data_IF_548502203374
#
_entry.id   IF_548502203374
#
_cell.length_a   1.000
_cell.length_b   1.000
_cell.length_c   1.000
_cell.angle_alpha   90.00
_cell.angle_beta   90.00
_cell.angle_gamma   90.00
#
_symmetry.space_group_name_H-M   'P 1'
#
loop_
_entity.id
_entity.type
_entity.pdbx_description
1 polymer ?
#
# COMPACT_ATOMS: atom_id res chain seq x y z
N UNK A 1 37.43 0.73 -12.31
CA UNK A 1 36.01 0.40 -12.62
C UNK A 1 36.16 1.72 -13.38
N UNK A 2 36.81 1.71 -15.03
CA UNK A 2 36.65 3.16 -15.57
C UNK A 2 35.14 2.62 -16.80
N UNK A 3 34.63 1.45 -16.63
CA UNK A 3 32.87 1.31 -16.87
C UNK A 3 31.69 1.70 -15.97
N UNK A 4 32.00 2.36 -15.15
CA UNK A 4 30.62 2.79 -13.97
C UNK A 4 31.04 4.12 -13.50
N UNK A 5 29.73 5.05 -13.65
CA UNK A 5 29.56 6.52 -13.53
C UNK A 5 30.08 6.37 -12.42
N UNK A 6 30.50 7.84 -11.61
CA UNK A 6 30.77 7.92 -9.69
C UNK A 6 29.60 8.43 -9.16
N UNK A 7 29.67 7.93 -7.69
CA UNK A 7 28.15 8.38 -7.48
C UNK A 7 28.17 9.82 -7.10
N UNK A 8 27.13 10.29 -6.59
CA UNK A 8 26.71 12.19 -6.72
C UNK A 8 27.65 12.43 -5.27
N UNK A 9 27.57 11.53 -4.18
CA UNK A 9 28.42 11.70 -3.37
C UNK A 9 28.74 10.32 -2.90
N UNK A 10 30.41 10.47 -2.62
CA UNK A 10 31.15 8.69 -2.41
C UNK A 10 30.79 8.53 -0.62
N UNK A 11 30.26 8.05 -0.91
CA UNK A 11 30.39 7.34 0.58
C UNK A 11 31.14 6.27 1.25
N UNK A 12 32.17 5.61 0.28
CA UNK A 12 32.84 4.53 0.37
C UNK A 12 34.41 5.02 0.85
N UNK A 13 34.33 6.58 0.23
CA UNK A 13 35.89 7.33 1.50
C UNK A 13 36.08 6.88 2.21
N UNK A 14 37.44 6.43 2.78
CA UNK A 14 37.50 5.89 4.08
C UNK A 14 37.56 6.67 5.03
N UNK A 15 38.28 8.05 4.94
CA UNK A 15 38.23 9.07 5.75
C UNK A 15 37.05 10.02 5.90
N UNK A 16 35.96 9.78 5.17
CA UNK A 16 34.56 10.36 5.00
C UNK A 16 33.85 10.50 6.40
N UNK A 17 33.07 11.58 6.56
CA UNK A 17 32.46 11.57 7.95
C UNK A 17 30.98 10.20 7.66
N UNK A 18 31.01 9.74 6.66
CA UNK A 18 29.87 8.99 6.33
C UNK A 18 30.74 7.50 7.28
N UNK A 19 31.85 7.01 7.02
CA UNK A 19 32.94 5.94 7.30
C UNK A 19 32.93 5.99 8.63
N UNK A 20 33.06 6.87 8.87
CA UNK A 20 33.87 6.84 10.55
C UNK A 20 32.61 6.65 11.72
N UNK A 21 31.72 7.53 11.17
CA UNK A 21 30.06 7.36 11.86
C UNK A 21 29.37 6.10 12.08
N UNK A 22 29.76 5.55 10.56
CA UNK A 22 29.09 4.52 10.33
C UNK A 22 29.54 3.34 11.08
N UNK A 23 30.97 3.32 11.44
CA UNK A 23 32.12 2.46 12.51
C UNK A 23 31.23 2.63 14.03
N UNK A 24 31.15 3.86 14.30
CA UNK A 24 30.87 4.30 15.83
C UNK A 24 29.73 3.50 15.69
N UNK A 25 27.99 3.65 15.00
CA UNK A 25 26.95 3.14 14.97
C UNK A 25 26.99 1.72 15.29
N UNK A 26 28.17 1.03 14.32
CA UNK A 26 28.52 -0.51 14.47
C UNK A 26 28.94 -1.00 15.76
N UNK A 27 29.83 0.07 16.32
CA UNK A 27 30.13 -0.65 17.91
C UNK A 27 29.31 -0.45 18.90
N UNK A 28 28.37 0.22 18.77
CA UNK A 28 26.81 0.60 19.69
C UNK A 28 26.13 -0.94 19.31
N UNK A 29 25.96 -1.37 17.90
CA UNK A 29 25.39 -2.62 17.70
C UNK A 29 25.81 -3.56 18.47
N UNK A 30 27.04 -3.75 18.40
CA UNK A 30 28.07 -4.93 19.20
C UNK A 30 27.75 -5.07 20.52
N UNK A 31 27.83 -3.54 21.22
CA UNK A 31 27.45 -4.10 22.67
C UNK A 31 26.26 -4.17 22.85
N UNK A 32 25.03 -3.65 22.33
CA UNK A 32 24.09 -4.09 22.36
C UNK A 32 23.99 -5.88 22.47
N UNK A 33 24.36 -6.18 21.44
CA UNK A 33 24.49 -7.54 20.96
C UNK A 33 25.25 -8.17 22.25
N UNK A 34 26.46 -8.01 22.62
CA UNK A 34 26.93 -8.47 23.98
C UNK A 34 26.37 -8.27 24.90
N UNK A 35 25.95 -7.40 25.49
CA UNK A 35 24.68 -6.95 26.65
C UNK A 35 23.51 -7.94 26.06
N UNK A 36 22.74 -8.22 25.02
CA UNK A 36 21.47 -9.21 24.75
C UNK A 36 21.74 -10.48 25.24
N UNK A 37 23.46 -10.85 24.77
CA UNK A 37 23.98 -12.39 24.52
C UNK A 37 24.79 -12.89 25.68
N UNK A 38 24.94 -11.86 27.01
CA UNK A 38 25.75 -12.09 28.13
C UNK A 38 25.03 -13.35 28.78
N UNK A 39 25.63 -14.04 29.45
CA UNK A 39 25.37 -15.02 30.20
C UNK A 39 24.24 -14.94 31.54
N UNK A 40 24.87 -13.69 31.99
CA UNK A 40 24.22 -13.09 33.28
C UNK A 40 22.49 -12.83 33.06
N UNK A 41 22.79 -12.37 31.76
CA UNK A 41 21.32 -11.70 31.41
C UNK A 41 19.94 -12.64 31.15
N UNK A 42 20.61 -13.83 30.34
CA UNK A 42 20.03 -14.83 29.91
C UNK A 42 19.82 -15.67 30.83
N UNK A 43 20.40 -15.62 32.20
CA UNK A 43 20.33 -16.54 33.15
C UNK A 43 18.94 -15.95 34.09
N UNK A 44 19.30 -14.18 34.39
CA UNK A 44 18.20 -13.69 34.73
C UNK A 44 16.83 -13.70 33.93
N UNK A 45 16.88 -13.96 32.80
CA UNK A 45 15.48 -14.07 31.70
C UNK A 45 14.99 -15.43 32.52
N UNK A 46 16.00 -16.44 32.19
CA UNK A 46 15.20 -18.05 32.28
C UNK A 46 14.90 -18.11 34.08
N UNK A 47 15.08 -17.73 35.02
CA UNK A 47 15.14 -17.22 36.14
C UNK A 47 13.94 -16.59 36.07
N UNK A 48 13.87 -15.53 35.91
CA UNK A 48 12.46 -14.71 35.34
C UNK A 48 11.06 -15.56 35.58
N UNK A 49 11.41 -16.29 34.14
CA UNK A 49 10.07 -17.30 33.61
C UNK A 49 10.03 -17.90 35.02
N UNK A 50 10.71 -19.05 35.39
CA UNK A 50 10.72 -19.85 35.91
C UNK A 50 10.27 -19.21 37.45
N UNK A 51 10.74 -18.57 37.99
CA UNK A 51 9.95 -17.98 39.14
C UNK A 51 8.77 -17.23 39.00
N UNK A 52 8.26 -16.36 37.95
CA UNK A 52 7.03 -16.44 37.82
C UNK A 52 5.96 -17.48 37.68
N UNK A 53 6.26 -18.36 36.49
CA UNK A 53 5.61 -19.59 36.70
C UNK A 53 5.18 -20.19 38.22
N UNK A 54 6.10 -20.75 38.95
CA UNK A 54 6.12 -20.74 40.09
C UNK A 54 5.28 -20.01 41.15
N UNK A 55 5.29 -19.30 41.08
CA UNK A 55 4.79 -18.06 41.88
C UNK A 55 3.48 -17.99 41.32
N UNK A 56 2.54 -17.98 39.90
CA UNK A 56 1.82 -18.54 39.78
C UNK A 56 0.83 -19.55 39.70
N UNK A 57 1.13 -20.77 39.91
CA UNK A 57 1.09 -22.10 40.13
C UNK A 57 0.60 -21.90 41.82
N UNK A 58 1.53 -21.67 42.80
CA UNK A 58 1.47 -21.42 44.38
C UNK A 58 0.27 -20.70 44.53
N UNK A 59 0.24 -19.27 44.68
CA UNK A 59 -0.86 -18.70 44.41
C UNK A 59 -2.10 -18.99 44.05
N UNK A 60 -2.21 -20.05 42.88
CA UNK A 60 -3.53 -20.18 42.53
C UNK A 60 -4.01 -21.94 43.41
N UNK A 61 -2.88 -22.10 43.77
CA UNK A 61 -3.41 -23.44 44.50
C UNK A 61 -3.92 -23.15 46.22
N UNK A 62 -2.67 -22.00 45.92
CA UNK A 62 -3.16 -21.25 47.78
C UNK A 62 -4.23 -20.48 47.72
N UNK A 63 -4.86 -20.07 46.76
CA UNK A 63 -6.71 -19.61 46.49
C UNK A 63 -7.69 -20.74 46.91
N UNK A 64 -7.25 -21.69 46.08
CA UNK A 64 -8.08 -23.05 45.46
C UNK A 64 -8.64 -23.51 47.30
N UNK A 65 -7.06 -23.43 48.14
CA UNK A 65 -7.34 -23.89 49.45
C UNK A 65 -8.16 -22.62 50.54
N UNK A 66 -7.96 -21.30 49.95
CA UNK A 66 -8.57 -20.59 50.52
C UNK A 66 -10.17 -20.52 50.78
N UNK A 67 -10.21 -20.91 49.16
CA UNK A 67 -11.68 -20.98 48.74
C UNK A 67 -12.58 -22.46 49.50
N UNK A 68 -12.09 -23.10 49.84
CA UNK A 68 -12.25 -24.39 49.84
C UNK A 68 -12.73 -24.65 51.49
N UNK A 69 -11.49 -23.68 52.44
CA UNK A 69 -11.56 -24.01 53.98
C UNK A 69 -12.80 -22.29 54.08
N UNK A 70 -12.96 -21.56 53.05
CA UNK A 70 -14.02 -20.90 53.21
C UNK A 70 -15.76 -21.36 53.24
N UNK A 71 -15.38 -22.00 52.12
CA UNK A 71 -16.91 -22.97 52.14
C UNK A 71 -17.16 -24.06 52.94
N UNK A 72 -15.97 -24.51 53.62
CA UNK A 72 -16.59 -25.80 54.83
C UNK A 72 -16.70 -24.82 56.16
N UNK A 73 -16.15 -23.72 56.27
CA UNK A 73 -16.39 -22.89 57.83
C UNK A 73 -17.90 -22.18 57.46
N UNK A 74 -18.59 -22.65 55.81
CA UNK A 74 -19.75 -21.50 56.27
C UNK A 74 -20.80 -22.99 56.03
N UNK A 75 -20.46 -23.77 55.59
CA UNK A 75 -21.21 -25.51 55.94
C UNK A 75 -21.27 -25.67 57.90
N UNK A 76 -20.21 -25.27 58.19
CA UNK A 76 -20.31 -25.47 59.69
C UNK A 76 -21.38 -24.45 60.26
N UNK A 77 -21.21 -22.91 60.22
CA UNK A 77 -22.19 -21.92 60.20
C UNK A 77 -23.75 -22.37 60.36
N UNK A 78 -24.12 -22.98 59.46
CA UNK A 78 -25.59 -24.05 59.32
C UNK A 78 -25.75 -24.40 60.41
N UNK A 79 -24.82 -25.46 61.18
CA UNK A 79 -25.37 -26.23 62.44
C UNK A 79 -25.76 -25.18 63.74
N UNK A 80 -25.50 -23.89 63.52
CA UNK A 80 -25.36 -23.19 65.07
C UNK A 80 -24.42 -23.36 65.78
N UNK A 81 -23.19 -23.00 65.71
CA UNK A 81 -22.46 -23.40 66.21
C UNK A 81 -22.36 -22.60 67.75
N UNK A 82 -21.41 -22.38 68.97
CA UNK A 82 -21.43 -22.05 70.22
C UNK A 82 -20.15 -21.33 69.63
N UNK A 83 -20.72 -20.30 70.96
CA UNK A 83 -19.44 -18.62 70.82
C UNK A 83 -18.26 -19.29 70.63
N UNK A 84 -17.99 -20.46 71.12
CA UNK A 84 -16.24 -20.77 71.20
C UNK A 84 -15.63 -21.43 69.53
N UNK A 85 -16.55 -22.23 69.36
CA UNK A 85 -16.57 -22.71 67.88
C UNK A 85 -16.75 -21.67 66.67
N UNK A 86 -17.70 -20.31 66.59
CA UNK A 86 -17.82 -19.55 66.44
C UNK A 86 -15.98 -18.69 66.31
N UNK A 87 -15.44 -18.27 67.34
CA UNK A 87 -14.19 -17.41 67.89
C UNK A 87 -13.35 -18.25 67.25
N UNK A 88 -13.36 -19.53 67.10
CA UNK A 88 -12.18 -20.46 66.56
C UNK A 88 -12.06 -20.36 65.03
N UNK A 89 -13.62 -20.33 64.30
CA UNK A 89 -13.44 -20.22 62.63
C UNK A 89 -12.90 -19.05 62.62
N UNK A 90 -12.82 -17.96 63.23
CA UNK A 90 -12.68 -16.19 62.75
C UNK A 90 -11.21 -16.38 62.57
N UNK A 91 -10.31 -16.72 64.07
CA UNK A 91 -9.42 -17.14 63.98
C UNK A 91 -8.20 -17.83 63.16
N UNK A 92 -9.05 -18.84 62.78
CA UNK A 92 -8.42 -20.18 61.60
C UNK A 92 -8.69 -19.33 60.29
N UNK A 93 -9.97 -18.54 60.16
CA UNK A 93 -10.38 -17.64 58.61
C UNK A 93 -9.17 -16.08 58.38
N UNK A 94 -8.98 -15.89 59.99
CA UNK A 94 -7.51 -14.92 60.12
C UNK A 94 -6.10 -14.87 59.82
N UNK A 95 -5.92 -16.06 60.32
CA UNK A 95 -4.79 -17.05 60.26
C UNK A 95 -4.31 -17.51 58.62
N UNK A 96 -5.43 -18.08 57.97
CA UNK A 96 -4.93 -18.43 56.26
C UNK A 96 -5.10 -16.99 55.56
N UNK A 97 -5.92 -16.30 56.05
CA UNK A 97 -5.48 -15.01 55.13
C UNK A 97 -3.98 -14.56 55.49
N UNK A 98 -3.87 -14.39 56.78
CA UNK A 98 -2.39 -13.51 56.77
C UNK A 98 -0.59 -14.68 56.18
N UNK A 99 -1.41 -15.99 56.12
CA UNK A 99 -0.38 -16.93 55.45
C UNK A 99 -0.40 -16.84 53.87
N UNK A 100 -1.73 -16.36 52.98
CA UNK A 100 -1.83 -16.20 51.76
C UNK A 100 -1.39 -14.94 51.65
N UNK A 101 -1.39 -14.00 52.55
CA UNK A 101 -0.63 -12.49 52.07
C UNK A 101 1.02 -12.77 52.29
N UNK A 102 1.25 -13.14 53.46
CA UNK A 102 2.98 -13.68 53.27
C UNK A 102 3.46 -14.08 52.47
N UNK A 103 2.88 -15.27 51.76
CA UNK A 103 3.13 -15.73 50.16
C UNK A 103 2.91 -15.17 48.88
N UNK A 104 2.54 -14.14 49.34
CA UNK A 104 2.20 -12.57 47.99
C UNK A 104 3.25 -12.13 47.93
N UNK A 105 3.55 -11.76 49.32
CA UNK A 105 4.88 -11.15 49.58
C UNK A 105 5.93 -11.56 49.24
N UNK A 106 6.71 -13.03 49.67
CA UNK A 106 7.20 -13.87 49.15
C UNK A 106 7.68 -13.91 47.90
N UNK A 107 6.87 -14.16 46.76
CA UNK A 107 6.94 -13.73 45.72
C UNK A 107 7.07 -12.77 44.85
N UNK A 108 6.73 -11.60 45.38
CA UNK A 108 6.91 -10.21 45.02
C UNK A 108 8.31 -9.87 45.33
N UNK A 109 8.59 -10.21 46.61
CA UNK A 109 9.75 -9.59 47.09
C UNK A 109 11.44 -10.24 46.04
N UNK A 110 10.83 -12.04 46.01
CA UNK A 110 11.56 -12.56 44.79
C UNK A 110 11.86 -12.35 43.68
N UNK A 111 10.58 -11.55 43.04
CA UNK A 111 10.52 -11.50 41.53
C UNK A 111 10.73 -9.80 41.45
N UNK A 112 10.83 -8.98 42.32
CA UNK A 112 11.29 -7.88 42.51
C UNK A 112 13.11 -7.50 42.62
N UNK A 113 13.76 -8.11 43.59
CA UNK A 113 15.08 -8.63 42.91
C UNK A 113 15.50 -8.74 41.51
N UNK A 114 15.18 -9.81 40.87
CA UNK A 114 15.42 -10.28 39.74
C UNK A 114 14.62 -9.42 39.00
N UNK A 115 14.12 -7.91 39.29
CA UNK A 115 13.46 -7.37 37.87
C UNK A 115 14.58 -6.62 37.90
N UNK A 116 14.85 -5.88 39.05
CA UNK A 116 15.58 -4.56 40.14
C UNK A 116 16.95 -4.68 38.89
N UNK A 117 17.85 -6.33 39.11
CA UNK A 117 18.93 -6.60 38.25
C UNK A 117 18.73 -6.66 37.15
N UNK A 118 17.82 -7.36 36.41
CA UNK A 118 17.19 -7.03 34.88
C UNK A 118 17.51 -5.66 34.29
N UNK A 119 16.32 -4.52 35.22
CA UNK A 119 16.42 -2.95 34.95
C UNK A 119 17.52 -2.43 34.61
N UNK A 120 19.22 -2.80 35.30
CA UNK A 120 20.02 -2.19 34.75
C UNK A 120 21.03 -2.84 33.25
N UNK A 121 20.68 -4.31 33.35
CA UNK A 121 20.65 -4.21 31.48
C UNK A 121 19.83 -3.35 30.46
N UNK A 122 18.18 -3.60 30.71
CA UNK A 122 17.67 -3.64 30.02
C UNK A 122 17.73 -1.55 29.90
N UNK A 123 18.11 -0.96 30.84
CA UNK A 123 18.11 0.53 30.66
C UNK A 123 19.51 0.54 30.38
N UNK A 124 20.48 0.15 29.99
CA UNK A 124 21.65 0.34 29.24
C UNK A 124 21.65 -0.15 27.81
N UNK A 125 20.57 -0.91 27.57
CA UNK A 125 20.50 -1.13 26.04
C UNK A 125 19.81 -0.13 25.66
N UNK A 126 18.50 -0.13 26.25
CA UNK A 126 17.64 1.13 25.60
C UNK A 126 18.57 2.58 25.65
N UNK A 127 19.32 2.95 26.48
CA UNK A 127 19.99 4.08 26.53
C UNK A 127 21.09 4.20 25.29
N UNK A 128 21.57 2.60 24.26
CA UNK A 128 22.53 2.56 23.50
C UNK A 128 21.68 2.10 21.88
N UNK A 129 20.15 1.89 22.65
CA UNK A 129 19.43 2.11 21.21
C UNK A 129 18.93 3.17 20.81
N UNK A 130 18.85 3.86 21.76
CA UNK A 130 18.57 5.67 21.95
C UNK A 130 19.38 6.38 20.98
N UNK A 131 20.95 6.20 21.42
CA UNK A 131 21.80 6.65 21.13
C UNK A 131 22.19 6.27 19.35
N UNK A 132 22.33 5.25 18.98
CA UNK A 132 22.53 4.74 17.77
C UNK A 132 21.25 5.50 16.86
N UNK A 133 19.69 5.36 17.15
CA UNK A 133 19.01 6.11 17.04
C UNK A 133 19.01 7.95 16.51
N UNK A 134 19.46 8.43 17.32
CA UNK A 134 19.63 9.76 17.38
C UNK A 134 21.25 9.81 16.28
N UNK A 135 22.49 8.98 16.44
CA UNK A 135 23.57 9.14 15.40
C UNK A 135 23.15 8.44 13.94
N UNK A 136 21.99 7.76 13.53
CA UNK A 136 21.64 6.95 12.45
C UNK A 136 20.55 8.32 11.64
N UNK A 137 20.22 9.07 12.68
CA UNK A 137 19.27 10.10 12.06
C UNK A 137 20.23 11.55 11.36
N UNK A 138 21.27 11.64 12.56
CA UNK A 138 22.23 12.73 12.80
C UNK A 138 22.77 12.45 11.12
N UNK A 139 23.35 11.02 11.10
CA UNK A 139 24.27 10.88 9.75
C UNK A 139 23.32 11.02 8.54
N UNK A 140 22.16 10.55 8.75
CA UNK A 140 21.53 10.75 7.21
C UNK A 140 21.11 11.54 6.92
N UNK A 141 20.65 13.06 8.03
CA UNK A 141 20.53 14.26 7.60
C UNK A 141 21.97 15.02 7.27
N UNK A 142 22.82 14.97 8.16
CA UNK A 142 24.62 15.49 6.98
C UNK A 142 24.51 14.90 5.89
N UNK A 143 24.07 13.69 5.54
CA UNK A 143 24.54 12.91 4.28
C UNK A 143 23.33 13.54 2.79
N UNK A 144 22.22 14.07 3.45
CA UNK A 144 21.02 14.26 2.26
C UNK A 144 21.80 15.87 2.20
N UNK A 145 22.10 16.97 2.98
CA UNK A 145 22.95 17.81 2.81
C UNK A 145 24.44 17.78 1.74
N UNK A 146 24.40 16.52 1.53
CA UNK A 146 25.82 16.80 0.44
C UNK A 146 25.40 16.27 -0.54
N UNK A 147 24.01 15.63 -1.01
CA UNK A 147 23.86 15.41 -2.39
C UNK A 147 23.09 16.70 -3.05
N UNK A 148 23.73 17.19 -4.01
CA UNK A 148 23.40 18.15 -4.95
C UNK A 148 23.44 18.10 -6.19
N UNK A 149 22.17 18.26 -6.73
CA UNK A 149 21.96 17.46 -8.21
C UNK A 149 21.51 19.09 -8.84
N UNK A 150 22.57 18.65 -10.62
CA UNK A 150 22.49 19.51 -11.54
C UNK A 150 20.78 19.06 -12.16
N UNK A 151 20.11 20.23 -12.68
CA UNK A 151 19.55 19.99 -13.81
C UNK A 151 20.26 20.31 -15.25
N UNK A 152 19.65 20.13 -16.25
CA UNK A 152 20.06 20.64 -17.49
C UNK A 152 20.46 21.92 -17.77
N UNK A 153 19.87 23.14 -17.11
CA UNK A 153 19.83 24.39 -17.29
C UNK A 153 20.89 24.76 -16.67
N UNK A 154 21.67 23.97 -15.88
CA UNK A 154 22.77 24.17 -15.31
C UNK A 154 22.56 24.50 -13.72
N UNK A 155 21.57 24.28 -13.10
CA UNK A 155 21.03 25.03 -11.53
C UNK A 155 21.36 23.53 -10.84
N UNK A 156 21.55 23.93 -9.63
CA UNK A 156 22.05 23.01 -8.63
C UNK A 156 20.83 22.99 -7.50
N UNK A 157 20.61 22.12 -7.09
CA UNK A 157 19.11 21.81 -5.91
C UNK A 157 19.88 21.01 -5.37
N UNK A 158 19.57 21.17 -3.94
CA UNK A 158 20.36 20.35 -2.54
C UNK A 158 18.84 19.25 -2.58
N UNK A 159 19.60 17.79 -2.10
CA UNK A 159 17.68 16.79 -2.12
C UNK A 159 17.11 17.08 -0.94
N UNK A 160 17.24 17.73 0.33
CA UNK A 160 16.35 18.61 1.09
C UNK A 160 15.33 19.76 0.52
N UNK A 161 15.83 20.33 -0.34
CA UNK A 161 15.18 21.57 -0.97
C UNK A 161 14.53 20.86 -2.12
N UNK A 162 14.86 19.60 -2.40
CA UNK A 162 13.85 18.89 -3.83
C UNK A 162 13.01 18.15 -3.20
N UNK A 163 12.80 17.62 -1.75
CA UNK A 163 11.89 16.93 -0.73
C UNK A 163 10.50 18.41 -0.12
N UNK A 164 11.14 19.38 0.59
CA UNK A 164 10.53 20.32 0.62
C UNK A 164 9.74 20.73 -0.05
N UNK A 165 9.15 20.73 -1.27
CA UNK A 165 8.13 20.49 -2.04
C UNK A 165 7.58 19.61 -2.52
N UNK A 166 7.88 18.54 -2.06
CA UNK A 166 7.32 17.12 -2.13
C UNK A 166 6.06 17.07 -0.67
N UNK A 167 5.02 16.21 -0.27
CA UNK A 167 4.11 15.92 0.32
C UNK A 167 5.10 15.39 1.62
N UNK A 168 6.29 14.66 1.24
CA UNK A 168 6.82 13.81 2.45
C UNK A 168 8.04 14.78 2.76
N UNK A 169 8.13 16.16 2.80
CA UNK A 169 9.07 16.98 3.22
C UNK A 169 10.23 16.52 3.31
N UNK A 170 10.88 15.40 3.99
CA UNK A 170 11.47 14.97 4.00
C UNK A 170 12.19 14.17 3.22
N UNK A 171 13.61 13.28 2.73
CA UNK A 171 14.16 12.37 1.76
C UNK A 171 14.22 10.88 2.31
N UNK A 172 13.47 10.20 2.01
CA UNK A 172 13.43 8.94 2.57
C UNK A 172 14.94 8.35 2.38
N UNK A 173 15.44 7.66 3.01
CA UNK A 173 16.77 6.14 2.80
C UNK A 173 16.99 6.09 1.72
N UNK A 174 18.42 6.37 1.19
CA UNK A 174 18.88 5.68 -0.64
C UNK A 174 18.28 6.92 -1.32
N UNK A 175 18.31 7.81 -1.41
CA UNK A 175 17.49 8.61 -1.92
C UNK A 175 18.67 9.58 -2.82
N UNK A 176 18.65 9.91 -3.94
CA UNK A 176 19.81 9.80 -4.63
C UNK A 176 20.62 8.92 -5.42
N UNK A 177 20.71 7.98 -4.51
CA UNK A 177 21.71 6.40 -5.03
C UNK A 177 21.18 5.51 -6.18
N UNK A 178 20.26 5.84 -6.90
CA UNK A 178 19.46 5.38 -7.94
C UNK A 178 20.60 5.88 -9.04
N UNK A 179 20.56 4.48 -10.11
CA UNK A 179 21.59 4.71 -11.35
C UNK A 179 20.93 6.12 -12.17
N UNK A 180 20.15 5.90 -12.62
CA UNK A 180 19.11 7.40 -12.99
C UNK A 180 19.97 8.95 -12.92
N UNK A 181 19.96 8.92 -11.27
CA UNK A 181 20.45 10.74 -10.78
C UNK A 181 21.85 10.54 -10.94
N UNK A 182 22.43 9.55 -10.77
CA UNK A 182 23.78 9.01 -10.77
C UNK A 182 24.54 9.56 -12.43
N UNK A 183 23.86 8.80 -13.37
CA UNK A 183 24.28 8.90 -14.85
C UNK A 183 23.83 10.64 -15.26
N UNK A 184 22.45 10.63 -14.88
CA UNK A 184 22.14 12.03 -15.37
C UNK A 184 23.40 13.12 -14.73
N UNK A 185 23.64 12.99 -13.30
CA UNK A 185 24.29 13.93 -12.73
C UNK A 185 26.51 13.72 -13.73
N UNK A 186 26.99 13.16 -13.91
CA UNK A 186 27.59 12.56 -14.63
C UNK A 186 27.55 13.11 -16.04
N UNK A 187 26.20 12.68 -16.62
CA UNK A 187 26.36 13.84 -18.15
C UNK A 187 26.46 15.24 -18.24
N UNK A 188 25.41 15.83 -16.79
CA UNK A 188 25.77 17.27 -16.88
C UNK A 188 27.21 18.14 -16.37
N UNK A 189 27.73 17.11 -15.16
CA UNK A 189 28.97 17.23 -15.12
C UNK A 189 30.13 17.37 -16.15
N UNK A 190 30.00 16.41 -17.16
CA UNK A 190 30.75 16.33 -18.26
C UNK A 190 30.13 17.06 -19.51
N UNK A 191 29.12 18.05 -19.16
CA UNK A 191 28.61 18.62 -20.64
C UNK A 191 28.21 18.05 -21.57
N UNK A 192 27.38 16.61 -21.67
CA UNK A 192 26.90 15.70 -22.04
C UNK A 192 25.19 16.30 -22.09
N UNK A 193 24.38 16.16 -23.28
CA UNK A 193 23.18 16.13 -23.27
C UNK A 193 22.50 14.63 -23.65
N UNK A 194 22.03 14.31 -22.44
CA UNK A 194 20.96 12.91 -22.51
C UNK A 194 19.96 12.97 -23.60
N UNK A 195 19.96 12.14 -24.80
CA UNK A 195 19.34 11.78 -25.35
C UNK A 195 18.12 11.03 -25.10
N UNK A 196 17.96 9.80 -24.81
CA UNK A 196 17.26 8.53 -23.83
C UNK A 196 18.01 8.32 -22.88
N UNK A 197 16.90 7.55 -22.06
CA UNK A 197 17.21 6.93 -20.97
C UNK A 197 16.07 5.89 -20.52
N UNK A 198 16.70 4.81 -20.27
CA UNK A 198 15.85 3.02 -19.50
C UNK A 198 16.32 2.49 -18.74
N UNK A 199 15.89 2.47 -17.55
CA UNK A 199 16.28 1.30 -16.64
C UNK A 199 15.60 0.22 -16.65
N UNK A 200 16.45 -0.96 -16.31
CA UNK A 200 15.75 -2.44 -15.66
C UNK A 200 16.63 -3.22 -14.67
N UNK A 201 16.02 -3.99 -14.24
CA UNK A 201 16.27 -4.53 -12.85
C UNK A 201 17.64 -5.46 -13.04
N UNK A 202 18.35 -5.03 -12.10
CA UNK A 202 19.69 -5.93 -12.29
C UNK A 202 20.33 -6.94 -11.18
N UNK A 203 20.04 -8.61 -10.99
CA UNK A 203 20.25 -9.07 -10.04
C UNK A 203 19.20 -9.56 -9.97
N UNK A 204 19.29 -10.46 -8.34
CA UNK A 204 17.75 -11.10 -7.62
C UNK A 204 16.65 -10.23 -7.48
N UNK A 205 15.40 -10.25 -7.85
CA UNK A 205 14.40 -9.58 -6.96
C UNK A 205 14.67 -9.33 -5.13
N UNK A 206 14.10 -8.19 -4.87
CA UNK A 206 14.09 -8.28 -3.70
C UNK A 206 13.12 -8.57 -2.98
N UNK A 207 13.25 -8.69 -1.04
CA UNK A 207 12.30 -9.12 -0.67
C UNK A 207 11.03 -8.49 -0.91
N UNK A 208 10.65 -7.51 -1.05
CA UNK A 208 9.38 -6.13 -0.55
C UNK A 208 8.79 -6.19 -1.69
N UNK A 209 9.49 -6.51 -3.03
CA UNK A 209 8.87 -6.64 -4.48
C UNK A 209 9.46 -7.84 -5.37
N UNK A 210 8.80 -7.79 -6.40
CA UNK A 210 8.66 -8.72 -7.43
C UNK A 210 9.58 -8.03 -8.47
N UNK A 211 10.59 -8.16 -8.79
CA UNK A 211 11.31 -7.55 -10.01
C UNK A 211 12.35 -8.67 -10.82
N UNK A 212 12.47 -8.78 -12.14
CA UNK A 212 12.70 -9.91 -12.64
C UNK A 212 14.14 -9.09 -13.57
N UNK A 213 15.21 -9.90 -13.32
CA UNK A 213 16.33 -9.30 -14.02
C UNK A 213 16.41 -9.00 -15.51
N UNK A 214 16.90 -7.73 -16.00
CA UNK A 214 16.89 -7.36 -17.42
C UNK A 214 15.43 -7.16 -17.60
N UNK A 215 13.93 -7.12 -17.13
CA UNK A 215 13.17 -6.33 -17.22
C UNK A 215 13.40 -4.74 -17.15
N UNK A 216 12.68 -3.86 -17.53
CA UNK A 216 12.65 -2.81 -17.87
C UNK A 216 11.32 -2.45 -16.90
N UNK A 217 11.56 -1.00 -15.49
CA UNK A 217 10.61 -0.68 -14.21
C UNK A 217 10.64 0.82 -14.64
N UNK A 218 9.90 1.46 -14.34
CA UNK A 218 9.35 2.69 -14.04
C UNK A 218 10.38 3.18 -12.88
N UNK A 219 10.96 4.52 -12.97
CA UNK A 219 11.86 5.09 -11.54
C UNK A 219 11.00 5.10 -10.60
N UNK A 220 11.57 4.59 -9.21
CA UNK A 220 10.45 5.03 -8.16
C UNK A 220 9.98 6.10 -7.59
N UNK A 221 8.89 6.45 -7.51
CA UNK A 221 7.61 7.93 -6.93
C UNK A 221 8.52 8.41 -5.69
N UNK A 222 8.52 7.30 -4.82
CA UNK A 222 8.93 8.07 -3.45
C UNK A 222 10.48 8.48 -2.96
N UNK A 223 11.01 8.05 -4.19
CA UNK A 223 12.90 8.63 -4.27
C UNK A 223 13.58 9.03 -5.36
N UNK A 224 13.22 9.05 -6.51
CA UNK A 224 13.97 8.89 -8.14
C UNK A 224 12.53 10.03 -8.69
N UNK A 225 11.41 9.85 -8.17
CA UNK A 225 10.79 10.76 -8.81
C UNK A 225 10.95 12.26 -8.68
N UNK A 226 10.96 12.86 -7.36
CA UNK A 226 11.05 14.06 -6.78
C UNK A 226 12.55 14.88 -7.57
N UNK A 227 13.67 13.87 -7.48
CA UNK A 227 15.05 14.02 -7.67
C UNK A 227 14.56 14.26 -9.36
N UNK A 228 14.10 13.33 -10.16
CA UNK A 228 14.74 13.27 -11.71
C UNK A 228 13.68 14.40 -12.26
N UNK A 229 12.30 14.86 -11.68
CA UNK A 229 11.62 16.56 -12.01
C UNK A 229 12.64 17.28 -12.30
N UNK A 230 13.39 17.44 -10.83
CA UNK A 230 14.29 18.75 -11.23
C UNK A 230 15.45 18.16 -12.01
N UNK A 231 16.30 17.28 -12.33
CA UNK A 231 17.36 17.16 -12.92
C UNK A 231 16.72 16.93 -14.66
N UNK A 232 15.47 16.66 -14.99
CA UNK A 232 15.02 17.22 -16.11
C UNK A 232 14.34 18.24 -16.79
N UNK A 233 14.59 19.23 -15.66
CA UNK A 233 14.18 20.91 -16.48
C UNK A 233 15.43 21.03 -17.26
N UNK A 234 15.12 21.62 -18.42
CA UNK A 234 15.75 22.26 -19.71
C UNK A 234 15.36 20.85 -20.75
N UNK A 235 15.53 19.69 -20.38
CA UNK A 235 15.61 18.86 -21.48
C UNK A 235 14.09 18.66 -21.96
N UNK A 236 14.10 18.33 -23.53
CA UNK A 236 12.65 17.99 -24.17
C UNK A 236 12.14 16.66 -23.83
N UNK A 237 11.55 16.36 -22.68
CA UNK A 237 11.59 14.80 -22.12
C UNK A 237 10.17 15.03 -22.42
N UNK A 238 9.38 13.51 -23.40
CA UNK A 238 7.93 13.07 -23.22
C UNK A 238 7.50 13.83 -21.64
N UNK A 239 6.02 14.45 -22.07
CA UNK A 239 5.23 14.26 -20.67
C UNK A 239 4.85 12.55 -20.17
N UNK A 240 5.18 12.70 -18.72
CA UNK A 240 4.53 11.80 -18.10
C UNK A 240 3.29 11.09 -18.31
N UNK A 241 2.88 10.18 -18.27
CA UNK A 241 1.69 9.51 -18.56
C UNK A 241 0.68 10.58 -17.78
N UNK A 242 0.76 10.84 -16.37
CA UNK A 242 0.26 11.53 -15.67
C UNK A 242 0.64 13.05 -16.23
N UNK A 243 0.74 13.92 -16.47
CA UNK A 243 0.85 14.98 -17.05
C UNK A 243 0.39 15.22 -18.30
N UNK A 244 -0.08 14.52 -19.43
CA UNK A 244 -0.55 14.24 -20.48
C UNK A 244 -2.18 14.56 -20.38
N UNK A 245 -2.53 14.16 -19.04
CA UNK A 245 -4.13 14.12 -18.72
C UNK A 245 -4.25 14.81 -17.25
N UNK A 246 -3.47 16.40 -17.19
CA UNK A 246 -3.88 16.64 -15.82
C UNK A 246 -5.58 17.49 -16.25
N UNK A 247 -6.35 17.16 -15.50
CA UNK A 247 -7.58 17.25 -15.48
C UNK A 247 -7.14 18.94 -15.20
N UNK A 248 -7.53 19.96 -15.99
CA UNK A 248 -7.78 21.44 -15.96
C UNK A 248 -8.52 21.37 -14.46
N UNK A 249 -8.22 21.81 -13.32
CA UNK A 249 -9.28 22.00 -12.24
C UNK A 249 -10.57 22.40 -12.35
N UNK A 250 -11.22 21.83 -13.51
CA UNK A 250 -13.16 21.79 -13.70
C UNK A 250 -13.43 20.30 -13.34
N UNK A 251 -14.13 20.69 -13.22
CA UNK A 251 -14.82 19.16 -12.45
C UNK A 251 -15.68 18.29 -13.96
N UNK A 252 -15.28 16.91 -14.06
CA UNK A 252 -16.00 16.29 -15.59
C UNK A 252 -17.41 16.46 -15.44
N UNK A 253 -17.98 16.37 -16.82
CA UNK A 253 -19.54 16.68 -17.09
C UNK A 253 -19.51 15.96 -16.56
N UNK A 254 -21.12 16.36 -15.50
CA UNK A 254 -21.82 15.95 -15.45
C UNK A 254 -23.22 15.45 -16.16
N UNK A 255 -23.67 14.51 -16.62
CA UNK A 255 -24.41 13.92 -17.25
C UNK A 255 -25.98 13.77 -15.90
N UNK A 256 -25.91 13.17 -15.24
CA UNK A 256 -27.33 12.93 -14.27
C UNK A 256 -26.29 13.66 -12.82
N UNK A 257 -27.67 13.87 -12.37
CA UNK A 257 -27.23 14.60 -10.39
C UNK A 257 -28.52 14.72 -10.20
N UNK A 258 -28.95 14.26 -8.81
CA UNK A 258 -30.00 14.11 -7.73
C UNK A 258 -29.32 14.65 -6.60
N UNK A 259 -30.11 14.45 -5.07
CA UNK A 259 -29.56 14.39 -4.03
C UNK A 259 -28.82 13.19 -3.59
N UNK A 260 -28.86 12.11 -3.98
CA UNK A 260 -28.84 10.65 -3.89
C UNK A 260 -27.13 10.06 -4.63
N UNK A 261 -27.22 10.36 -5.56
CA UNK A 261 -26.10 9.87 -6.79
C UNK A 261 -26.12 11.01 -7.43
N UNK A 262 -24.77 10.84 -8.47
CA UNK A 262 -24.69 11.56 -9.96
C UNK A 262 -23.91 10.10 -10.96
N UNK A 263 -24.00 10.87 -12.56
CA UNK A 263 -23.10 9.85 -13.32
C UNK A 263 -22.23 11.16 -14.22
N UNK A 264 -21.04 10.77 -14.07
CA UNK A 264 -20.71 11.96 -14.71
C UNK A 264 -19.73 10.90 -15.81
N UNK A 265 -19.04 11.69 -16.68
CA UNK A 265 -18.10 11.48 -17.96
C UNK A 265 -16.54 11.48 -17.36
N UNK A 266 -15.98 10.22 -17.11
CA UNK A 266 -14.81 10.18 -16.75
C UNK A 266 -13.70 10.29 -18.32
N UNK A 267 -13.01 11.57 -18.51
CA UNK A 267 -12.34 11.26 -19.22
C UNK A 267 -11.01 10.26 -18.99
N UNK A 268 -10.58 10.06 -20.63
CA UNK A 268 -9.66 9.32 -20.54
C UNK A 268 -8.13 10.07 -19.39
N UNK A 269 -6.69 8.84 -19.25
CA UNK A 269 -5.78 8.98 -18.50
C UNK A 269 -6.32 9.67 -17.07
N UNK A 270 -7.60 10.08 -16.32
CA UNK A 270 -7.59 10.06 -15.04
C UNK A 270 -8.32 9.04 -14.18
N UNK A 271 -7.57 8.71 -13.25
CA UNK A 271 -7.97 8.07 -11.82
C UNK A 271 -9.15 7.75 -11.61
N UNK A 272 -9.83 6.73 -11.86
CA UNK A 272 -11.24 6.64 -10.71
C UNK A 272 -11.18 6.89 -9.22
N UNK A 273 -9.84 6.32 -8.41
CA UNK A 273 -9.83 6.76 -7.09
C UNK A 273 -8.56 7.11 -6.53
N UNK A 274 -8.24 7.01 -5.93
CA UNK A 274 -6.58 7.88 -5.27
C UNK A 274 -5.55 6.26 -5.76
N UNK A 275 -4.87 6.68 -6.62
CA UNK A 275 -3.76 5.51 -6.29
C UNK A 275 -2.98 5.50 -5.05
N UNK A 276 -1.24 4.75 -5.63
CA UNK A 276 -0.15 5.31 -4.76
C UNK A 276 0.45 6.58 -4.86
N UNK A 277 0.00 6.90 -5.88
CA UNK A 277 0.42 8.37 -6.34
C UNK A 277 -0.24 9.51 -5.87
N UNK A 278 -0.07 11.11 -5.54
CA UNK A 278 -0.86 11.92 -5.36
C UNK A 278 -1.63 12.58 -6.88
N UNK A 279 -1.73 11.99 -7.83
CA UNK A 279 -2.49 11.89 -8.81
C UNK A 279 -3.96 12.42 -8.32
N UNK A 280 -4.28 13.20 -9.05
CA UNK A 280 -5.94 13.83 -8.83
C UNK A 280 -6.88 12.71 -9.31
N UNK A 281 -8.09 12.51 -8.71
CA UNK A 281 -9.03 11.49 -9.09
C UNK A 281 -9.97 11.57 -9.08
N UNK A 282 -11.26 11.31 -9.56
CA UNK A 282 -12.75 11.45 -9.51
C UNK A 282 -12.93 11.79 -8.24
N UNK A 283 -12.69 10.38 -7.37
CA UNK A 283 -12.51 10.29 -6.13
C UNK A 283 -12.51 11.51 -5.39
N UNK A 284 -11.32 12.34 -5.03
CA UNK A 284 -10.61 13.39 -4.56
C UNK A 284 -11.30 14.53 -5.38
N UNK A 285 -12.10 14.76 -6.58
CA UNK A 285 -12.64 15.95 -6.76
C UNK A 285 -13.98 15.85 -6.09
N UNK A 286 -14.63 15.12 -5.90
CA UNK A 286 -16.07 14.11 -5.48
C UNK A 286 -16.05 14.69 -4.17
N UNK A 287 -15.07 14.43 -3.49
CA UNK A 287 -14.71 14.66 -2.20
C UNK A 287 -14.99 15.92 -1.40
N UNK A 288 -14.06 16.72 -2.63
CA UNK A 288 -14.07 18.63 -2.65
C UNK A 288 -15.07 19.12 -2.67
N UNK A 289 -16.25 18.91 -4.10
CA UNK A 289 -17.59 19.45 -3.96
C UNK A 289 -18.41 18.57 -2.70
N UNK A 290 -18.30 17.31 -2.84
CA UNK A 290 -18.98 17.13 -1.74
C UNK A 290 -18.87 16.78 -0.47
N UNK A 291 -18.33 17.58 0.64
CA UNK A 291 -17.98 17.00 1.52
C UNK A 291 -18.80 17.12 3.02
N UNK A 292 -20.25 16.83 2.25
CA UNK A 292 -20.75 16.37 3.29
C UNK A 292 -21.09 15.10 3.20
N UNK A 293 -21.20 14.13 1.75
CA UNK A 293 -21.26 13.17 1.15
C UNK A 293 -20.61 11.92 2.30
N UNK A 294 -21.36 11.02 2.77
CA UNK A 294 -21.80 10.08 4.18
C UNK A 294 -20.53 8.94 3.48
N UNK A 295 -20.79 7.92 2.22
CA UNK A 295 -20.10 7.40 1.56
C UNK A 295 -18.46 7.26 0.98
N UNK A 296 -18.40 6.14 0.42
CA UNK A 296 -17.00 6.22 -0.82
C UNK A 296 -17.42 7.06 -1.65
N UNK A 297 -18.21 7.45 -2.21
CA UNK A 297 -18.94 8.57 -3.29
C UNK A 297 -18.56 7.63 -4.25
N UNK A 298 -17.41 6.46 -5.08
CA UNK A 298 -17.34 6.40 -6.28
C UNK A 298 -17.69 4.65 -5.78
N UNK A 299 -18.78 4.21 -7.25
CA UNK A 299 -19.63 2.56 -7.11
C UNK A 299 -18.93 1.61 -7.66
N UNK A 300 -18.10 2.28 -8.67
CA UNK A 300 -17.11 1.09 -9.93
C UNK A 300 -16.06 1.89 -10.38
N UNK A 301 -15.21 1.47 -10.37
CA UNK A 301 -14.30 1.82 -11.26
C UNK A 301 -14.20 2.04 -12.79
N UNK A 302 -13.73 2.64 -13.85
CA UNK A 302 -13.08 2.76 -14.76
C UNK A 302 -10.97 2.49 -14.90
N UNK A 303 -10.56 1.79 -15.65
CA UNK A 303 -8.99 1.82 -15.85
C UNK A 303 -8.37 3.17 -16.01
N UNK A 304 -8.01 4.04 -15.36
CA UNK A 304 -7.25 5.49 -16.23
C UNK A 304 -6.89 5.61 -17.13
N UNK A 305 -6.69 5.09 -18.27
CA UNK A 305 -7.15 5.23 -19.43
C UNK A 305 -8.43 4.99 -20.42
N UNK A 306 -9.49 4.60 -19.68
CA UNK A 306 -10.99 3.96 -19.96
C UNK A 306 -11.56 5.74 -19.73
N UNK A 307 -12.06 6.05 -21.10
CA UNK A 307 -13.42 6.98 -20.83
C UNK A 307 -14.50 6.63 -20.62
N UNK A 308 -15.72 7.56 -20.36
CA UNK A 308 -17.00 7.33 -19.88
C UNK A 308 -17.33 7.08 -18.43
N UNK A 309 -19.17 6.67 -18.79
CA UNK A 309 -20.01 6.74 -17.43
C UNK A 309 -19.01 6.36 -16.59
N UNK A 310 -19.24 7.07 -15.28
CA UNK A 310 -18.73 6.74 -13.81
C UNK A 310 -20.20 6.75 -12.92
N UNK A 311 -20.24 6.10 -12.12
CA UNK A 311 -21.45 6.39 -11.36
C UNK A 311 -21.23 7.11 -9.69
N UNK A 312 -21.30 7.49 -8.90
CA UNK A 312 -21.09 7.99 -7.75
C UNK A 312 -22.48 7.77 -6.71
N UNK A 313 -22.44 8.09 -5.20
CA UNK A 313 -22.93 7.98 -4.77
C UNK A 313 -22.85 8.67 -3.63
N UNK A 314 -23.99 9.82 -3.47
CA UNK A 314 -23.65 10.64 -1.89
C UNK A 314 -24.08 10.59 -0.45
N UNK A 315 -24.44 9.07 -0.82
CA UNK A 315 -24.83 8.65 0.56
C UNK A 315 -24.25 7.42 0.97
N UNK A 316 -24.19 6.61 2.21
CA UNK A 316 -22.98 4.89 2.40
C UNK A 316 -24.66 4.05 2.09
N UNK A 317 -25.88 4.46 2.21
CA UNK A 317 -27.15 3.71 2.02
C UNK A 317 -27.11 3.66 0.63
N UNK A 318 -27.33 4.56 -0.22
CA UNK A 318 -27.12 4.36 -1.87
C UNK A 318 -26.25 3.82 -2.20
N UNK A 319 -25.01 4.04 -1.86
CA UNK A 319 -23.50 3.56 -2.38
C UNK A 319 -23.84 1.52 -2.08
N UNK A 320 -24.05 1.43 -0.93
CA UNK A 320 -24.55 -0.36 -0.77
C UNK A 320 -25.45 -0.84 -1.55
N UNK A 321 -26.30 0.33 -1.64
CA UNK A 321 -27.65 -0.80 -2.75
C UNK A 321 -27.34 -0.86 -4.62
N UNK A 322 -26.15 0.25 -4.74
CA UNK A 322 -25.61 0.07 -6.14
C UNK A 322 -24.43 -0.52 -6.33
N UNK A 323 -24.00 -1.23 -5.47
CA UNK A 323 -22.89 -1.96 -5.13
C UNK A 323 -23.75 -3.56 -5.03
N UNK A 324 -24.98 -3.62 -4.52
CA UNK A 324 -25.46 -4.92 -4.77
C UNK A 324 -25.79 -4.90 -5.73
N UNK A 325 -26.22 -4.24 -6.50
CA UNK A 325 -26.46 -4.18 -7.91
C UNK A 325 -25.73 -4.51 -9.21
N UNK A 326 -24.35 -3.85 -8.55
CA UNK A 326 -23.03 -4.66 -9.25
C UNK A 326 -22.77 -5.84 -9.16
N UNK A 327 -23.29 -6.63 -7.85
CA UNK A 327 -22.48 -7.66 -7.49
C UNK A 327 -23.96 -8.53 -8.15
N UNK A 328 -25.04 -8.51 -7.64
CA UNK A 328 -25.96 -8.93 -8.57
C UNK A 328 -26.46 -9.25 -10.04
N UNK A 329 -25.07 -8.07 -10.47
CA UNK A 329 -24.98 -8.38 -12.02
C UNK A 329 -26.21 -7.96 -12.74
N UNK A 330 -27.38 -6.79 -12.21
CA UNK A 330 -28.24 -6.38 -12.32
C UNK A 330 -28.59 -5.10 -13.59
N UNK A 331 -26.81 -4.49 -13.23
CA UNK A 331 -26.92 -3.53 -13.66
C UNK A 331 -26.17 -3.30 -15.33
N UNK A 332 -26.84 -2.91 -16.54
CA UNK A 332 -26.42 -3.29 -17.71
C UNK A 332 -25.73 -2.01 -17.80
N UNK A 333 -24.12 -2.33 -18.77
CA UNK A 333 -22.87 -1.59 -19.41
C UNK A 333 -22.53 -2.63 -20.81
N UNK A 334 -22.46 -1.36 -21.68
CA UNK A 334 -21.90 -1.54 -22.71
C UNK A 334 -20.60 -0.32 -23.07
N UNK A 335 -19.39 -1.12 -23.43
CA UNK A 335 -18.31 -0.51 -23.64
C UNK A 335 -18.26 -0.33 -25.46
N UNK A 336 -17.36 0.90 -26.12
CA UNK A 336 -17.32 0.77 -27.70
C UNK A 336 -15.93 0.54 -27.29
N UNK A 337 -15.08 -0.43 -28.02
CA UNK A 337 -13.80 -0.34 -28.62
C UNK A 337 -13.53 -0.36 -29.73
N UNK A 338 -12.53 0.33 -30.38
CA UNK A 338 -11.71 0.22 -31.80
C UNK A 338 -10.35 -1.15 -31.79
N UNK A 339 -10.54 -2.36 -32.33
CA UNK A 339 -9.70 -2.85 -32.18
C UNK A 339 -8.85 -3.13 -33.10
N UNK A 340 -7.81 -3.40 -33.25
CA UNK A 340 -6.55 -3.25 -34.00
C UNK A 340 -6.31 -4.65 -34.99
N UNK A 341 -7.34 -4.29 -35.70
CA UNK A 341 -7.52 -5.84 -36.37
C UNK A 341 -8.61 -6.03 -37.15
N UNK A 342 -8.84 -7.09 -38.12
CA UNK A 342 -9.87 -7.12 -38.49
C UNK A 342 -10.74 -8.90 -37.96
N UNK A 343 -11.84 -8.92 -36.69
CA UNK A 343 -12.42 -9.62 -36.29
C UNK A 343 -13.24 -10.37 -37.04
N UNK A 344 -13.17 -11.61 -37.74
CA UNK A 344 -14.14 -12.41 -38.57
C UNK A 344 -15.91 -12.69 -37.89
N UNK A 345 -15.65 -13.18 -36.78
CA UNK A 345 -16.66 -13.02 -36.03
C UNK A 345 -17.64 -11.99 -35.54
N UNK A 346 -19.27 -11.97 -35.65
CA UNK A 346 -19.93 -10.94 -35.80
C UNK A 346 -20.62 -10.42 -33.99
N UNK A 347 -20.45 -11.74 -33.50
CA UNK A 347 -20.92 -12.00 -32.14
C UNK A 347 -20.13 -13.14 -31.42
N UNK A 348 -20.41 -12.90 -30.09
CA UNK A 348 -19.92 -14.28 -29.39
C UNK A 348 -19.71 -13.76 -27.53
N UNK A 349 -19.19 -14.72 -26.97
CA UNK A 349 -18.85 -14.88 -25.58
C UNK A 349 -17.47 -15.09 -24.99
N UNK A 350 -16.83 -14.50 -24.53
CA UNK A 350 -15.61 -14.44 -24.09
C UNK A 350 -15.50 -14.81 -22.58
N UNK A 351 -15.38 -16.30 -21.97
CA UNK A 351 -14.76 -16.88 -20.55
C UNK A 351 -13.99 -17.06 -19.97
N UNK A 352 -12.82 -16.65 -19.69
CA UNK A 352 -11.54 -16.09 -19.58
C UNK A 352 -11.28 -15.86 -18.30
N UNK A 353 -10.77 -16.60 -17.32
CA UNK A 353 -10.44 -16.47 -15.95
C UNK A 353 -9.44 -15.50 -15.41
N UNK A 354 -9.35 -14.23 -14.86
CA UNK A 354 -8.36 -13.35 -15.03
C UNK A 354 -7.67 -13.03 -13.32
N UNK A 355 -6.32 -13.02 -13.40
CA UNK A 355 -5.56 -12.70 -12.18
C UNK A 355 -4.55 -11.62 -12.23
N UNK A 356 -4.11 -11.03 -11.56
CA UNK A 356 -3.07 -9.75 -11.85
C UNK A 356 -1.58 -11.02 -12.08
N UNK A 357 -1.01 -10.37 -13.25
CA UNK A 357 0.38 -10.64 -13.55
C UNK A 357 1.15 -10.55 -12.61
N UNK A 358 1.71 -11.24 -11.91
CA UNK A 358 2.57 -10.96 -10.20
C UNK A 358 3.67 -10.39 -10.64
N UNK A 359 4.39 -10.97 -12.01
CA UNK A 359 5.32 -10.68 -12.61
C UNK A 359 5.39 -9.07 -13.37
N UNK A 360 4.27 -9.23 -14.03
CA UNK A 360 4.57 -7.90 -15.06
C UNK A 360 3.20 -7.12 -14.61
N UNK A 361 3.29 -6.04 -13.18
CA UNK A 361 2.58 -5.17 -12.92
C UNK A 361 2.60 -3.96 -13.32
N UNK A 362 1.58 -3.49 -13.97
CA UNK A 362 0.21 -3.94 -13.64
C UNK A 362 -0.48 -4.73 -14.39
N UNK A 363 0.03 -5.24 -14.94
CA UNK A 363 -1.06 -6.57 -16.24
C UNK A 363 -1.59 -7.40 -15.27
N UNK A 364 -3.07 -7.84 -16.17
CA UNK A 364 -3.56 -9.23 -15.72
C UNK A 364 -3.06 -9.87 -16.88
N UNK A 365 -3.57 -11.28 -16.25
CA UNK A 365 -3.57 -12.53 -17.04
C UNK A 365 -4.30 -13.37 -17.31
N UNK A 366 -4.48 -14.59 -18.32
CA UNK A 366 -5.55 -15.01 -18.22
C UNK A 366 -4.74 -16.64 -17.41
N UNK A 367 -5.49 -17.49 -16.29
CA UNK A 367 -5.23 -18.21 -15.30
C UNK A 367 -6.13 -18.51 -15.25
N UNK A 368 -6.25 -20.04 -15.81
CA UNK A 368 -7.85 -21.00 -15.09
C UNK A 368 -7.70 -21.83 -13.61
N UNK A 369 -6.29 -21.68 -12.80
CA UNK A 369 -5.97 -21.91 -12.14
C UNK A 369 -6.26 -21.01 -10.86
N UNK A 370 -5.70 -19.92 -10.90
CA UNK A 370 -5.56 -18.46 -10.10
C UNK A 370 -6.71 -17.54 -10.25
N UNK A 371 -6.96 -17.42 -11.48
CA UNK A 371 -7.93 -16.73 -12.33
C UNK A 371 -9.63 -16.41 -11.44
N UNK A 372 -10.02 -15.32 -11.32
CA UNK A 372 -11.48 -15.18 -11.35
C UNK A 372 -12.42 -15.33 -12.78
N UNK A 373 -13.31 -15.91 -12.18
CA UNK A 373 -14.15 -15.89 -12.95
C UNK A 373 -14.32 -14.09 -14.10
N UNK A 374 -14.44 -14.14 -15.72
CA UNK A 374 -14.28 -12.85 -16.13
C UNK A 374 -15.37 -13.15 -17.74
N UNK A 375 -16.69 -12.77 -17.41
CA UNK A 375 -17.05 -13.22 -18.71
C UNK A 375 -17.68 -11.74 -19.33
N UNK A 376 -17.30 -11.80 -21.10
CA UNK A 376 -17.79 -10.38 -21.72
C UNK A 376 -18.80 -11.11 -22.88
N UNK A 377 -19.72 -10.35 -23.41
CA UNK A 377 -20.69 -10.91 -24.31
C UNK A 377 -19.86 -9.73 -25.31
N UNK A 378 -19.85 -10.06 -26.88
CA UNK A 378 -19.67 -8.56 -27.82
C UNK A 378 -20.49 -8.99 -29.04
N UNK A 379 -20.50 -8.14 -29.61
CA UNK A 379 -20.97 -7.72 -30.98
C UNK A 379 -20.16 -6.85 -31.75
N UNK A 380 -19.82 -7.14 -33.00
CA UNK A 380 -19.26 -6.39 -33.67
C UNK A 380 -19.96 -5.20 -34.73
N UNK A 381 -19.88 -3.87 -34.63
CA UNK A 381 -21.02 -2.58 -35.29
C UNK A 381 -20.07 -2.33 -36.67
N UNK A 382 -18.70 -2.34 -36.87
CA UNK A 382 -18.44 -1.69 -38.09
C UNK A 382 -17.01 -2.50 -38.43
N UNK A 383 -16.19 -2.38 -39.39
CA UNK A 383 -15.28 -2.88 -39.71
C UNK A 383 -14.52 -1.98 -40.90
N UNK A 384 -13.95 -1.02 -40.48
CA UNK A 384 -13.18 0.04 -41.34
C UNK A 384 -11.62 0.01 -41.28
N UNK A 385 -10.93 0.34 -42.39
CA UNK A 385 -9.66 0.48 -42.09
C UNK A 385 -8.77 -0.60 -41.67
N UNK A 386 -9.01 -1.59 -41.80
CA UNK A 386 -7.89 -2.95 -41.21
C UNK A 386 -8.59 -2.69 -39.53
N UNK A 387 -9.31 -2.24 -38.83
CA UNK A 387 -9.92 -2.03 -38.03
C UNK A 387 -11.63 -2.72 -37.28
N UNK A 388 -11.64 -3.16 -36.18
CA UNK A 388 -12.79 -3.45 -35.74
C UNK A 388 -13.36 -2.42 -35.09
N UNK A 389 -14.94 -1.97 -34.76
CA UNK A 389 -15.23 -1.52 -33.97
C UNK A 389 -16.47 -2.46 -33.62
N UNK A 390 -16.59 -2.60 -32.24
CA UNK A 390 -17.20 -3.37 -31.27
C UNK A 390 -17.74 -3.18 -29.97
N UNK A 391 -19.05 -3.95 -29.75
CA UNK A 391 -19.45 -3.24 -28.78
C UNK A 391 -19.15 -4.77 -27.40
N UNK A 392 -18.69 -4.06 -26.71
CA UNK A 392 -18.44 -5.45 -25.36
C UNK A 392 -19.90 -5.09 -24.04
N UNK A 393 -20.25 -6.09 -23.64
CA UNK A 393 -21.46 -6.32 -22.55
C UNK A 393 -20.43 -6.68 -21.32
N UNK A 394 -19.66 -6.60 -20.48
CA UNK A 394 -19.28 -7.91 -19.43
C UNK A 394 -20.41 -7.96 -18.48
N UNK A 395 -20.21 -8.86 -18.33
CA UNK A 395 -21.04 -9.23 -17.13
C UNK A 395 -20.39 -9.80 -15.44
N UNK A 396 -19.25 -9.60 -15.96
CA UNK A 396 -18.30 -9.72 -14.81
C UNK A 396 -17.56 -7.99 -14.66
N UNK A 397 -16.77 -7.54 -13.81
CA UNK A 397 -15.71 -6.56 -13.51
C UNK A 397 -14.72 -6.46 -13.23
N UNK A 398 -13.76 -7.08 -13.34
CA UNK A 398 -12.09 -7.55 -13.20
C UNK A 398 -11.74 -6.64 -13.97
N UNK A 399 -10.42 -5.86 -13.14
CA UNK A 399 -9.45 -5.37 -13.64
C UNK A 399 -9.05 -5.70 -15.11
N UNK A 400 -8.68 -4.80 -15.62
CA UNK A 400 -8.50 -5.06 -17.21
C UNK A 400 -9.35 -6.33 -18.37
N UNK A 401 -10.02 -6.57 -17.71
CA UNK A 401 -11.25 -7.48 -18.25
C UNK A 401 -11.06 -7.35 -19.89
N UNK A 402 -12.03 -6.23 -20.19
CA UNK A 402 -11.87 -5.97 -21.59
C UNK A 402 -10.54 -6.21 -22.66
N UNK A 403 -9.52 -5.37 -21.66
CA UNK A 403 -8.69 -5.20 -22.98
C UNK A 403 -7.63 -6.26 -22.61
N UNK A 404 -7.62 -7.31 -21.65
CA UNK A 404 -6.98 -8.88 -21.83
C UNK A 404 -7.95 -9.59 -22.71
N UNK A 405 -9.19 -9.96 -21.97
CA UNK A 405 -10.27 -10.59 -23.54
C UNK A 405 -10.35 -9.86 -24.92
N UNK A 406 -9.75 -8.85 -24.89
CA UNK A 406 -9.88 -8.73 -26.68
C UNK A 406 -8.23 -8.91 -26.99
N UNK A 407 -7.14 -9.15 -26.63
CA UNK A 407 -5.70 -9.39 -26.57
C UNK A 407 -5.71 -10.65 -26.47
N UNK A 408 -6.10 -11.05 -25.64
CA UNK A 408 -5.18 -12.67 -25.29
C UNK A 408 -5.89 -13.64 -26.43
N UNK A 409 -4.81 -14.82 -26.91
CA UNK A 409 -5.26 -15.39 -27.81
C UNK A 409 -6.26 -16.58 -27.90
N UNK A 410 -6.68 -16.69 -27.33
CA UNK A 410 -7.51 -17.55 -26.51
C UNK A 410 -9.35 -16.48 -26.39
N UNK A 411 -9.08 -15.56 -26.75
CA UNK A 411 -10.03 -14.42 -26.29
C UNK A 411 -9.73 -14.18 -28.26
N UNK A 412 -10.31 -12.54 -28.52
CA UNK A 412 -10.65 -12.05 -29.44
C UNK A 412 -8.81 -11.84 -30.71
N UNK A 413 -7.99 -12.37 -29.67
CA UNK A 413 -6.64 -11.99 -30.18
C UNK A 413 -6.21 -10.61 -31.09
N UNK A 414 -7.20 -9.82 -30.87
CA UNK A 414 -7.19 -8.59 -31.72
C UNK A 414 -7.43 -7.31 -30.27
N UNK A 415 -6.19 -6.56 -30.16
CA UNK A 415 -5.55 -5.71 -28.79
C UNK A 415 -6.53 -5.03 -29.29
N UNK A 416 -7.21 -3.97 -28.28
CA UNK A 416 -7.41 -2.73 -28.69
C UNK A 416 -6.75 -1.47 -29.07
N UNK A 417 -7.30 -0.58 -30.02
CA UNK A 417 -5.88 0.40 -30.31
C UNK A 417 -5.81 1.11 -29.24
N UNK A 418 -4.37 1.60 -29.20
CA UNK A 418 -4.05 2.79 -28.22
C UNK A 418 -3.52 1.50 -26.70
N UNK A 419 -3.76 0.59 -26.50
CA UNK A 419 -3.73 0.00 -25.30
C UNK A 419 -1.86 -0.41 -25.24
N UNK A 420 -1.46 0.44 -24.30
CA UNK A 420 -0.03 0.14 -24.13
C UNK A 420 0.54 -1.13 -23.62
N UNK A 421 -0.43 -1.54 -22.59
CA UNK A 421 -0.02 -2.68 -21.62
C UNK A 421 -0.50 -4.63 -22.87
N UNK A 422 -1.41 -4.06 -23.35
CA UNK A 422 -1.48 -5.80 -24.03
C UNK A 422 -1.75 -5.48 -25.17
N UNK A 423 -1.15 -4.63 -26.41
CA UNK A 423 -1.17 -4.19 -27.68
C UNK A 423 -0.48 -2.79 -28.19
N UNK A 424 -0.73 -1.74 -28.98
CA UNK A 424 0.26 -1.20 -29.32
C UNK A 424 -0.43 0.22 -29.20
N UNK A 425 0.71 1.31 -28.81
CA UNK A 425 0.87 2.76 -28.05
C UNK A 425 0.06 3.46 -29.54
N UNK A 426 -1.10 4.13 -29.53
CA UNK A 426 -1.95 5.20 -30.37
C UNK A 426 -1.71 6.55 -29.07
N UNK A 427 -2.79 7.49 -29.65
CA UNK A 427 -2.74 8.60 -29.17
C UNK A 427 -3.61 8.22 -27.82
N UNK A 428 -4.32 7.43 -27.40
CA UNK A 428 -5.01 7.44 -26.91
C UNK A 428 -5.23 5.67 -26.42
N UNK A 429 -5.88 5.06 -25.60
CA UNK A 429 -6.73 3.80 -25.38
C UNK A 429 -8.08 4.20 -25.80
N UNK A 430 -8.75 3.23 -26.98
CA UNK A 430 -9.76 3.93 -28.19
C UNK A 430 -11.02 2.52 -26.95
N UNK A 431 -11.37 3.06 -25.49
CA UNK A 431 -12.05 2.15 -24.95
C UNK A 431 -12.85 3.33 -23.97
N UNK A 432 -14.09 2.62 -24.79
CA UNK A 432 -15.29 4.13 -23.80
C UNK A 432 -16.30 3.35 -22.92
N UNK A 433 -17.03 3.53 -22.00
CA UNK A 433 -18.17 3.48 -21.37
C UNK A 433 -19.24 3.71 -21.62
N UNK A 434 -19.92 3.45 -22.55
CA UNK A 434 -20.54 4.41 -23.23
C UNK A 434 -22.17 4.42 -22.54
N UNK A 435 -23.13 2.91 -22.32
CA UNK A 435 -24.08 2.90 -21.72
C UNK A 435 -24.10 2.66 -20.42
N UNK A 436 -25.14 2.87 -19.67
CA UNK A 436 -25.09 2.74 -18.00
C UNK A 436 -26.37 2.33 -17.36
N UNK A 437 -26.98 1.35 -17.67
CA UNK A 437 -28.86 1.17 -17.10
C UNK A 437 -28.50 0.07 -15.89
N UNK A 438 -29.20 0.91 -14.59
CA UNK A 438 -29.76 0.41 -13.08
C UNK A 438 -30.47 1.20 -13.13
N UNK A 439 -31.38 0.62 -11.76
CA UNK A 439 -32.58 0.99 -10.86
C UNK A 439 -32.01 2.11 -9.88
N UNK A 440 -32.59 3.52 -9.52
CA UNK A 440 -32.51 4.28 -8.82
C UNK A 440 -32.94 4.25 -7.47
N UNK A 441 -31.83 4.10 -6.07
CA UNK A 441 -31.95 3.02 -4.79
C UNK A 441 -33.08 3.82 -4.25
N UNK A 442 -33.14 4.48 -4.04
CA UNK A 442 -34.48 4.99 -3.84
C UNK A 442 -35.90 5.69 -4.51
N UNK A 443 -36.23 5.64 -5.88
CA UNK A 443 -37.20 6.02 -6.82
C UNK A 443 -37.64 5.12 -7.19
N UNK A 444 -36.91 3.41 -7.33
CA UNK A 444 -36.94 2.48 -7.86
C UNK A 444 -37.23 2.68 -9.40
N UNK A 445 -36.89 3.81 -9.91
CA UNK A 445 -36.97 3.80 -11.16
C UNK A 445 -35.68 3.46 -12.29
N UNK A 446 -36.02 2.78 -13.63
CA UNK A 446 -35.22 2.75 -14.21
C UNK A 446 -34.48 3.86 -14.81
N UNK A 447 -33.01 3.81 -14.64
CA UNK A 447 -32.18 4.81 -15.10
C UNK A 447 -31.58 4.33 -16.94
N UNK A 448 -31.51 5.05 -16.96
CA UNK A 448 -30.50 5.22 -18.59
C UNK A 448 -29.73 6.15 -19.04
N UNK A 449 -28.57 5.67 -18.82
CA UNK A 449 -27.73 6.92 -18.99
C UNK A 449 -26.86 6.59 -20.36
N UNK A 450 -26.42 7.51 -21.52
CA UNK A 450 -26.01 7.31 -22.62
C UNK A 450 -24.73 8.49 -22.87
N UNK A 451 -23.57 7.97 -23.05
CA UNK A 451 -22.40 9.35 -23.58
C UNK A 451 -21.70 7.96 -24.76
N UNK A 452 -21.93 8.54 -26.16
CA UNK A 452 -21.43 8.11 -27.35
C UNK A 452 -20.29 8.52 -27.48
N UNK A 453 -19.21 7.30 -27.67
CA UNK A 453 -17.20 7.16 -27.98
C UNK A 453 -17.60 8.58 -28.80
N UNK A 454 -16.43 9.17 -28.59
CA UNK A 454 -16.58 10.05 -30.04
C UNK A 454 -15.17 9.55 -30.93
N UNK A 455 -15.04 8.45 -31.25
CA UNK A 455 -14.32 7.19 -31.98
C UNK A 455 -14.86 6.48 -32.58
#
# INVERSE_FOLDING_TARGET
HSFFVPPVYDLLKPDGFFKIEEEQISAINHQIGQLQNCDRYLELQQKMERETASSQQALSEARKVLKAAKEKREQRRLHRPNENEQAAMIRESQYQKAEFKRLERYWKEQISEIKTEMESFSSRIEALKAERRNRSAALQQKLFQQFNFLNAKGETKNLCAIFEETVQKTPPAGAGECAAPKLLQYAYLSGLSPIAMAEFWWGKSPKTEIRHHGYYYPSCRGKCEPILRHMLQGLNVEPAPSERYSLSQNMPEILFEDQWLLVLHKPEGVLSVPGKSEEQSIYSLLRARYPEATGPLVVHRLDMATSGLLLAAKTQEVHRHLQAQFENRSIKKRYIALLDGILPEEEGVIDLPICPDYLDRPRQMVNEELGKTAITRYQVMDRRNGQTRIAFFPLTGRTHQLRVHAAHPLGLNCPIVGDELYGRKAERLYLHAEYLEFIHPVSGQRMVIEKKAEF
#
